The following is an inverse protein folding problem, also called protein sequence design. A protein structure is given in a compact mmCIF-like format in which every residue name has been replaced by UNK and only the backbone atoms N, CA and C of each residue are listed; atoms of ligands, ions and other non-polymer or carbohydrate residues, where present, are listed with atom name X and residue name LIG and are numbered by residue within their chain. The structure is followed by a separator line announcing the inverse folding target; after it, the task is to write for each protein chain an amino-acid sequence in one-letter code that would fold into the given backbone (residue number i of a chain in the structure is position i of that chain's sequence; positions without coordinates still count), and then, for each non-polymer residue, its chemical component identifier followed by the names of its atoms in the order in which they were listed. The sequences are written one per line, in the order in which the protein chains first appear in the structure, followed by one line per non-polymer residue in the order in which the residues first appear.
data_IF_400602371050
#
_entry.id   IF_400602371050
#
_cell.length_a   1.000
_cell.length_b   1.000
_cell.length_c   1.000
_cell.angle_alpha   90.00
_cell.angle_beta   90.00
_cell.angle_gamma   90.00
#
_symmetry.space_group_name_H-M   'P 1'
#
loop_
_entity.id
_entity.type
_entity.pdbx_description
1 polymer ?
#
# COMPACT_ATOMS: atom_id res chain seq x y z
N UNK A 1 3.65 3.43 5.33
CA UNK A 1 3.71 2.88 4.18
C UNK A 1 5.44 2.41 3.82
N UNK A 2 6.13 2.81 3.75
CA UNK A 2 7.14 2.33 3.39
C UNK A 2 8.46 1.63 4.47
N UNK A 3 7.65 1.03 5.42
CA UNK A 3 8.07 0.44 6.54
C UNK A 3 7.41 -0.71 5.77
N UNK A 4 8.33 -1.90 5.43
CA UNK A 4 7.84 -3.15 4.60
C UNK A 4 7.99 -4.13 5.40
N UNK A 5 8.23 -4.40 6.83
CA UNK A 5 8.50 -5.45 7.46
C UNK A 5 7.38 -5.97 8.12
N UNK A 6 6.32 -4.20 8.45
CA UNK A 6 5.10 -3.78 9.54
C UNK A 6 4.13 -4.37 8.32
N UNK A 7 4.33 -4.12 6.84
CA UNK A 7 2.87 -4.57 6.03
C UNK A 7 2.17 -5.99 6.33
N UNK A 8 3.04 -7.03 6.92
CA UNK A 8 2.23 -8.18 7.27
C UNK A 8 0.91 -7.63 8.58
N UNK A 9 1.27 -7.10 9.16
CA UNK A 9 0.68 -7.09 10.48
C UNK A 9 -0.41 -5.73 10.10
N UNK A 10 -0.99 -5.51 8.99
CA UNK A 10 -1.64 -4.48 8.74
C UNK A 10 -2.46 -4.64 7.88
N UNK A 11 -1.56 -5.23 6.85
CA UNK A 11 -2.24 -5.50 5.23
C UNK A 11 -2.86 -6.96 5.05
N UNK A 12 -4.27 -7.11 4.49
CA UNK A 12 -4.90 -7.99 5.12
C UNK A 12 -4.17 -9.48 3.85
N UNK A 13 -3.75 -10.33 3.81
CA UNK A 13 -3.54 -11.47 3.32
C UNK A 13 -1.95 -11.50 3.17
N UNK A 14 -1.50 -10.94 3.30
CA UNK A 14 0.12 -10.22 2.94
C UNK A 14 0.78 -11.70 3.99
N UNK A 15 1.58 -12.09 3.45
CA UNK A 15 2.61 -12.66 4.03
C UNK A 15 3.81 -12.37 3.97
N UNK A 16 4.31 -11.20 3.28
CA UNK A 16 5.53 -10.85 3.13
C UNK A 16 5.65 -9.90 1.82
N UNK A 17 6.70 -9.01 2.48
CA UNK A 17 7.07 -7.70 1.38
C UNK A 17 8.87 -7.71 0.94
N UNK A 18 8.98 -7.60 0.28
CA UNK A 18 10.49 -7.29 -0.42
C UNK A 18 11.06 -6.22 -0.99
N UNK A 19 12.08 -5.17 -0.54
CA UNK A 19 12.14 -4.59 -1.97
C UNK A 19 13.48 -5.42 -2.39
N UNK A 20 12.84 -5.21 -4.18
CA UNK A 20 13.63 -5.48 -5.02
C UNK A 20 14.81 -4.92 -5.88
N UNK A 21 13.99 -3.57 -5.75
CA UNK A 21 15.09 -2.83 -6.09
C UNK A 21 14.10 -1.34 -6.11
N UNK A 22 15.38 -0.62 -6.09
CA UNK A 22 15.39 0.90 -5.88
C UNK A 22 16.03 2.17 -6.71
N UNK A 23 14.79 2.16 -7.88
CA UNK A 23 15.38 3.14 -8.88
C UNK A 23 15.49 4.78 -9.01
N UNK A 24 14.95 4.97 -7.67
CA UNK A 24 15.08 6.32 -7.14
C UNK A 24 14.93 6.63 -5.36
N UNK A 25 14.89 7.98 -5.29
CA UNK A 25 14.59 8.42 -3.77
C UNK A 25 13.00 8.18 -3.61
N UNK A 26 12.10 8.02 -4.43
CA UNK A 26 10.54 8.38 -4.48
C UNK A 26 9.95 6.94 -5.24
N UNK A 27 11.38 6.04 -6.02
CA UNK A 27 10.64 4.63 -6.49
C UNK A 27 10.87 3.64 -5.86
N UNK A 28 10.09 2.46 -6.04
CA UNK A 28 10.50 1.12 -5.01
C UNK A 28 9.95 -0.13 -5.97
N UNK A 29 10.95 -1.20 -6.54
CA UNK A 29 10.10 -2.55 -6.65
C UNK A 29 10.01 -2.67 -5.62
N UNK A 30 8.95 -3.35 -5.63
CA UNK A 30 8.30 -4.15 -4.43
C UNK A 30 7.74 -5.72 -4.69
N UNK A 31 8.40 -7.01 -4.25
CA UNK A 31 7.59 -7.92 -4.42
C UNK A 31 6.57 -8.40 -3.00
N UNK A 32 5.01 -8.78 -3.23
CA UNK A 32 4.45 -8.76 -2.47
C UNK A 32 3.92 -10.35 -2.33
N UNK A 33 3.63 -11.09 -1.19
CA UNK A 33 3.47 -12.43 -1.07
C UNK A 33 2.13 -12.60 -0.47
N UNK A 34 1.36 -13.42 -1.00
CA UNK A 34 -0.27 -13.45 -0.65
C UNK A 34 -0.35 -14.78 0.06
N UNK A 35 -0.72 -15.20 0.82
CA UNK A 35 -1.26 -16.05 1.84
C UNK A 35 -2.94 -16.51 1.82
N UNK A 36 -3.56 -16.86 0.51
CA UNK A 36 -4.92 -17.02 1.02
C UNK A 36 -5.53 -18.36 1.21
N UNK A 37 -6.85 -18.03 1.82
CA UNK A 37 -7.66 -19.39 1.95
C UNK A 37 -7.43 -20.40 1.23
N UNK A 38 -7.35 -21.70 1.25
CA UNK A 38 -8.37 -22.59 0.51
C UNK A 38 -9.39 -22.35 0.12
N UNK A 39 -9.90 -22.88 -1.32
CA UNK A 39 -8.88 -23.40 -1.91
C UNK A 39 -8.01 -22.53 -2.81
N UNK A 40 -8.01 -21.38 -2.70
CA UNK A 40 -7.27 -20.50 -3.27
C UNK A 40 -5.78 -20.68 -3.10
N UNK A 41 -4.73 -20.70 -4.14
CA UNK A 41 -3.24 -21.09 -4.35
C UNK A 41 -2.61 -19.56 -3.83
N UNK A 42 -1.77 -19.25 -3.43
CA UNK A 42 -1.15 -18.09 -3.02
C UNK A 42 -0.65 -17.47 -4.17
N UNK A 43 -0.48 -16.32 -3.92
CA UNK A 43 -0.08 -15.35 -5.41
C UNK A 43 1.10 -14.51 -4.75
N UNK A 44 1.79 -14.08 -5.93
CA UNK A 44 2.75 -13.08 -5.73
C UNK A 44 2.63 -12.06 -6.71
N UNK A 45 2.77 -10.66 -6.06
CA UNK A 45 2.89 -9.74 -7.10
C UNK A 45 4.07 -8.93 -7.01
N UNK A 46 4.57 -8.51 -8.25
CA UNK A 46 5.95 -7.18 -8.46
C UNK A 46 5.47 -6.21 -9.08
N UNK A 47 5.57 -5.29 -8.25
CA UNK A 47 4.81 -3.70 -8.44
C UNK A 47 5.96 -2.52 -8.73
N UNK A 48 5.86 -1.83 -9.38
CA UNK A 48 6.96 -0.39 -9.31
C UNK A 48 5.63 0.41 -8.29
N UNK A 49 6.15 0.90 -7.27
CA UNK A 49 5.69 2.21 -6.27
C UNK A 49 6.41 3.35 -6.53
N UNK A 50 5.67 4.49 -6.84
CA UNK A 50 6.26 5.73 -6.85
C UNK A 50 5.13 6.59 -6.35
N UNK A 51 6.29 7.50 -5.56
CA UNK A 51 5.76 8.42 -4.68
C UNK A 51 5.64 10.02 -5.21
N UNK A 52 4.70 10.54 -5.49
CA UNK A 52 4.41 12.09 -5.95
C UNK A 52 3.86 13.03 -4.66
N UNK A 53 4.16 14.12 -4.73
CA UNK A 53 3.44 15.34 -4.03
C UNK A 53 2.55 16.52 -5.06
N UNK A 54 1.35 16.54 -4.62
CA UNK A 54 0.51 17.68 -5.39
C UNK A 54 1.41 19.06 -4.48
N UNK A 55 1.26 20.25 -5.36
CA UNK A 55 1.22 22.09 -4.44
C UNK A 55 0.55 22.09 -3.20
N UNK A 56 -0.15 21.53 -3.38
CA UNK A 56 -1.56 21.22 -1.89
C UNK A 56 -1.21 20.55 -0.75
N UNK A 57 0.11 20.23 -1.00
CA UNK A 57 0.38 19.14 -0.01
C UNK A 57 -0.05 17.54 -0.19
N UNK A 58 -0.84 16.82 -0.98
CA UNK A 58 -1.34 16.22 -1.13
C UNK A 58 -0.49 14.78 -1.70
N UNK A 59 -0.44 14.01 -1.20
CA UNK A 59 0.66 12.80 -1.49
C UNK A 59 0.13 11.75 -1.62
N UNK A 60 0.64 11.24 -3.23
CA UNK A 60 0.46 10.01 -3.75
C UNK A 60 1.31 8.85 -3.78
N UNK A 61 0.72 7.46 -3.64
CA UNK A 61 1.57 6.82 -4.11
C UNK A 61 1.08 5.74 -4.95
N UNK A 62 1.67 5.64 -6.05
CA UNK A 62 1.10 5.16 -7.53
C UNK A 62 1.59 3.46 -7.66
N UNK A 63 1.18 2.71 -7.70
CA UNK A 63 1.27 1.58 -8.16
C UNK A 63 1.07 0.98 -9.29
N UNK A 64 2.34 0.53 -9.85
CA UNK A 64 1.90 -0.33 -11.36
C UNK A 64 2.28 -1.42 -11.32
N UNK A 65 1.91 -2.30 -12.10
CA UNK A 65 2.30 -3.81 -12.03
C UNK A 65 4.12 -3.88 -12.87
N UNK A 66 4.95 -5.01 -12.41
CA UNK A 66 6.45 -4.63 -12.82
C UNK A 66 6.75 -6.55 -12.82
N UNK A 67 5.43 -7.12 -13.21
CA UNK A 67 5.59 -8.92 -13.21
C UNK A 67 6.51 -9.28 -14.28
N UNK A 68 6.84 -8.78 -15.28
CA UNK A 68 7.73 -8.91 -16.33
C UNK A 68 8.84 -9.26 -16.26
N UNK A 69 9.72 -7.80 -15.28
CA UNK A 69 10.85 -7.74 -14.73
C UNK A 69 11.24 -8.85 -13.89
N UNK A 70 10.62 -9.47 -13.38
CA UNK A 70 11.31 -10.53 -12.09
C UNK A 70 10.46 -11.60 -12.52
N UNK A 71 11.39 -13.35 -12.73
CA UNK A 71 10.99 -14.49 -12.63
C UNK A 71 9.66 -14.62 -11.70
N UNK A 72 8.87 -15.61 -12.05
CA UNK A 72 8.21 -16.27 -11.31
C UNK A 72 9.09 -16.73 -10.21
N UNK A 73 7.88 -17.01 -9.18
CA UNK A 73 8.22 -17.46 -7.71
C UNK A 73 7.58 -18.93 -7.72
N UNK A 74 8.05 -19.54 -7.69
CA UNK A 74 7.85 -21.00 -7.52
C UNK A 74 6.80 -21.47 -6.05
N UNK A 75 5.47 -22.06 -6.39
CA UNK A 75 4.53 -22.23 -5.90
C UNK A 75 3.86 -21.00 -5.49
N UNK A 76 3.48 -19.92 -6.20
CA UNK A 76 2.84 -18.74 -6.11
C UNK A 76 2.32 -18.74 -7.41
N UNK A 77 1.32 -18.01 -7.80
CA UNK A 77 0.25 -17.63 -9.22
C UNK A 77 0.82 -16.21 -9.14
N UNK A 78 1.43 -15.78 -10.58
CA UNK A 78 2.01 -14.33 -10.36
C UNK A 78 0.47 -13.65 -10.71
N UNK A 79 0.35 -12.58 -10.42
CA UNK A 79 -0.57 -11.35 -10.20
C UNK A 79 0.29 -10.38 -11.35
N UNK A 80 -0.74 -10.13 -12.31
CA UNK A 80 -0.86 -9.41 -13.77
C UNK A 80 -1.61 -8.21 -13.47
N UNK A 81 -1.27 -7.09 -14.43
CA UNK A 81 -2.28 -5.90 -14.48
C UNK A 81 -2.99 -5.03 -13.03
N UNK A 82 -1.83 -5.30 -11.88
CA UNK A 82 -1.47 -4.70 -10.91
C UNK A 82 -1.73 -3.27 -11.11
N UNK A 83 -2.59 -2.63 -10.56
CA UNK A 83 -2.68 -1.20 -10.28
C UNK A 83 -3.12 -0.44 -9.01
N UNK A 84 -2.76 0.39 -8.46
CA UNK A 84 -3.30 0.84 -7.30
C UNK A 84 -2.85 2.82 -6.74
N UNK A 85 -3.45 3.21 -6.23
CA UNK A 85 -3.20 4.70 -5.68
C UNK A 85 -3.71 4.72 -4.64
N UNK A 86 -2.45 4.69 -3.65
CA UNK A 86 -2.81 5.62 -2.02
C UNK A 86 -3.01 6.92 -2.51
N UNK A 87 -3.57 7.99 -1.75
CA UNK A 87 -4.26 9.56 -1.97
C UNK A 87 -4.15 9.28 -0.55
N UNK A 88 -3.42 10.59 0.13
CA UNK A 88 -3.19 11.31 1.49
C UNK A 88 -3.65 12.82 1.14
N UNK A 89 -4.75 13.37 1.56
CA UNK A 89 -4.55 14.47 1.08
C UNK A 89 -4.79 14.87 2.95
N UNK A 90 -4.05 16.26 3.10
CA UNK A 90 -4.08 17.37 4.58
C UNK A 90 -5.97 17.50 4.38
N UNK A 91 -6.45 17.68 4.89
CA UNK A 91 -8.01 18.67 5.46
C UNK A 91 -7.61 19.34 6.84
N UNK A 92 -6.15 19.50 6.55
CA UNK A 92 -6.24 20.73 8.28
C UNK A 92 -6.27 20.47 9.45
N UNK A 93 -5.94 21.05 10.69
CA UNK A 93 -6.29 20.67 12.34
C UNK A 93 -5.72 19.01 12.58
N UNK A 94 -4.76 18.92 11.83
CA UNK A 94 -3.91 17.40 11.57
C UNK A 94 -4.72 16.42 11.31
N UNK A 95 -5.97 16.38 10.72
CA UNK A 95 -6.63 15.28 10.05
C UNK A 95 -6.03 15.25 8.31
N UNK A 96 -6.14 13.78 8.04
CA UNK A 96 -5.69 13.58 6.79
C UNK A 96 -6.28 12.79 6.22
N UNK A 97 -7.39 12.82 4.90
CA UNK A 97 -8.05 11.97 4.73
C UNK A 97 -7.19 10.75 3.32
N UNK A 98 -7.69 9.16 3.88
CA UNK A 98 -7.05 8.70 3.08
C UNK A 98 -7.41 7.83 2.12
N UNK A 99 -7.66 7.70 0.76
CA UNK A 99 -8.38 7.41 0.03
C UNK A 99 -7.44 6.01 -0.82
N UNK A 100 -7.93 4.63 -0.90
CA UNK A 100 -7.21 3.70 -1.67
C UNK A 100 -8.45 3.29 -2.98
N UNK A 101 -7.67 3.52 -3.99
CA UNK A 101 -7.75 2.47 -5.20
C UNK A 101 -7.38 1.24 -5.64
N UNK A 102 -7.59 0.16 -6.17
CA UNK A 102 -6.60 -0.77 -6.75
C UNK A 102 -7.58 -1.73 -7.51
N UNK A 103 -7.34 -2.07 -8.53
CA UNK A 103 -7.61 -3.36 -9.18
C UNK A 103 -5.76 -3.93 -9.65
N UNK A 104 -6.43 -5.54 -9.75
CA UNK A 104 -5.75 -6.83 -10.32
C UNK A 104 -6.36 -7.61 -11.22
N UNK A 105 -5.48 -8.14 -12.16
CA UNK A 105 -5.97 -9.47 -12.81
C UNK A 105 -5.42 -10.59 -11.56
N UNK A 106 -6.05 -11.19 -10.72
CA UNK A 106 -5.81 -12.26 -9.88
C UNK A 106 -5.08 -13.57 -10.57
N UNK A 107 -4.98 -14.00 -11.86
CA UNK A 107 -5.03 -14.68 -12.35
C UNK A 107 -5.12 -16.43 -12.08
N UNK A 108 -5.87 -16.78 -12.80
CA UNK A 108 -6.02 -18.60 -12.80
C UNK A 108 -7.35 -18.71 -12.40
N UNK A 109 -7.44 -19.94 -11.68
CA UNK A 109 -9.11 -20.07 -11.44
C UNK A 109 -9.47 -19.89 -10.35
N UNK A 110 -10.08 -18.40 -9.92
CA UNK A 110 -11.03 -18.13 -8.76
C UNK A 110 -12.29 -18.21 -8.97
N UNK A 111 -13.51 -18.66 -8.40
CA UNK A 111 -14.55 -18.34 -8.06
C UNK A 111 -14.84 -16.80 -8.11
N UNK A 112 -15.60 -16.09 -9.09
CA UNK A 112 -15.99 -14.37 -8.67
C UNK A 112 -16.30 -13.91 -7.51
N UNK A 113 -17.22 -14.84 -6.82
CA UNK A 113 -17.96 -14.65 -5.20
C UNK A 113 -16.66 -15.12 -4.50
N UNK A 114 -15.21 -15.17 -4.83
CA UNK A 114 -14.35 -15.59 -3.53
C UNK A 114 -13.27 -14.24 -3.92
N UNK A 115 -13.50 -13.97 -5.49
CA UNK A 115 -12.47 -12.57 -5.88
C UNK A 115 -13.26 -11.68 -5.33
N UNK A 116 -14.71 -11.46 -5.27
CA UNK A 116 -15.15 -10.25 -4.74
C UNK A 116 -14.86 -9.57 -3.13
N UNK A 117 -15.54 -11.25 -2.84
CA UNK A 117 -15.44 -10.78 -0.96
C UNK A 117 -14.25 -10.37 -0.39
N UNK A 118 -13.47 -11.17 -1.26
CA UNK A 118 -11.93 -10.98 -0.96
C UNK A 118 -11.30 -9.40 -1.14
N UNK A 119 -11.97 -8.90 -2.08
CA UNK A 119 -11.66 -7.87 -2.28
C UNK A 119 -11.94 -6.29 -1.87
N UNK A 120 -13.37 -6.48 -1.52
CA UNK A 120 -14.17 -5.95 -0.40
C UNK A 120 -13.80 -5.91 1.06
N UNK A 121 -13.59 -7.26 1.33
CA UNK A 121 -12.69 -7.26 2.87
C UNK A 121 -11.50 -6.80 3.09
N UNK A 122 -10.40 -7.61 2.07
CA UNK A 122 -9.98 -7.10 2.04
C UNK A 122 -8.70 -5.28 2.14
N UNK A 123 -9.78 -4.91 1.32
CA UNK A 123 -9.65 -3.26 1.41
C UNK A 123 -10.30 -2.63 2.75
N UNK A 124 -11.52 -3.07 3.32
CA UNK A 124 -11.52 -2.46 4.39
C UNK A 124 -10.98 -3.10 5.22
N UNK A 125 -10.08 -3.87 5.61
CA UNK A 125 -9.32 -4.92 6.79
C UNK A 125 -7.75 -3.77 6.70
N UNK A 126 -7.77 -3.38 5.32
CA UNK A 126 -6.34 -3.14 4.98
C UNK A 126 -6.26 -1.64 5.57
N UNK A 127 -7.54 -0.71 5.51
CA UNK A 127 -8.08 0.42 6.06
C UNK A 127 -7.61 0.61 6.99
N UNK A 128 -8.65 -0.25 7.51
CA UNK A 128 -8.67 -0.24 9.16
C UNK A 128 -7.81 -0.32 10.07
N UNK A 129 -6.74 -1.71 9.50
CA UNK A 129 -4.94 -2.02 9.91
C UNK A 129 -4.46 -0.59 10.06
N UNK A 130 -4.83 -0.01 8.96
CA UNK A 130 -3.88 1.12 8.92
C UNK A 130 -4.03 2.32 9.65
N UNK A 131 -5.30 3.02 9.64
CA UNK A 131 -5.84 3.86 10.73
C UNK A 131 -5.17 3.57 12.28
N UNK A 132 -5.40 1.97 13.00
CA UNK A 132 -4.83 1.53 14.27
C UNK A 132 -3.51 1.94 14.15
N UNK A 133 -2.54 1.73 12.89
CA UNK A 133 -1.14 1.53 13.04
C UNK A 133 -0.98 3.08 12.78
N UNK A 134 -1.46 3.89 12.06
CA UNK A 134 -0.56 5.18 11.74
C UNK A 134 -0.45 5.80 13.16
N UNK A 135 -1.43 5.63 14.55
CA UNK A 135 -1.52 6.12 15.66
C UNK A 135 -0.06 6.38 16.78
N UNK A 136 1.09 5.13 16.36
CA UNK A 136 1.56 5.12 16.86
C UNK A 136 2.33 6.03 16.84
N UNK A 137 3.26 6.64 18.04
CA UNK A 137 4.03 7.34 18.11
C UNK A 137 5.28 7.59 16.78
N UNK A 138 5.83 6.27 16.91
CA UNK A 138 6.97 5.95 15.94
C UNK A 138 6.45 6.57 14.43
N UNK A 139 5.51 7.04 14.03
CA UNK A 139 5.05 7.12 12.95
C UNK A 139 4.45 8.50 12.98
N UNK A 140 4.14 8.91 13.62
CA UNK A 140 3.62 10.44 14.13
C UNK A 140 4.85 11.52 13.98
N UNK A 141 5.68 11.67 14.14
CA UNK A 141 7.41 12.51 13.87
C UNK A 141 8.03 11.55 13.16
N UNK A 142 7.40 10.73 11.68
CA UNK A 142 8.76 10.48 10.81
C UNK A 142 8.35 11.29 9.90
N UNK A 143 9.79 11.68 9.44
CA UNK A 143 10.02 12.68 8.49
C UNK A 143 10.46 12.15 7.04
N UNK A 144 9.96 12.31 5.96
CA UNK A 144 10.85 11.83 4.88
C UNK A 144 11.44 12.99 3.96
N UNK A 145 12.40 12.75 3.50
CA UNK A 145 13.21 13.73 2.23
C UNK A 145 12.53 14.80 1.48
N UNK A 146 11.62 14.13 1.02
CA UNK A 146 11.08 14.04 -0.64
C UNK A 146 9.92 14.49 -0.33
N UNK A 147 8.68 15.02 1.48
CA UNK A 147 7.34 15.05 1.37
C UNK A 147 7.68 16.93 2.27
N UNK A 148 7.20 17.45 1.82
CA UNK A 148 6.73 18.50 2.51
C UNK A 148 5.60 18.64 3.43
N UNK A 149 5.46 18.87 4.34
CA UNK A 149 4.47 19.51 5.63
C UNK A 149 3.78 20.21 5.46
N UNK A 150 2.35 20.56 5.54
CA UNK A 150 1.51 21.72 5.34
C UNK A 150 2.26 22.38 6.07
N UNK A 151 2.17 23.72 6.58
CA UNK A 151 2.22 24.83 7.57
C UNK A 151 0.99 24.14 8.49
N UNK A 152 1.78 24.04 9.80
CA UNK A 152 1.17 23.66 11.19
C UNK A 152 0.25 24.55 11.58
N UNK A 153 -1.36 24.06 11.54
CA UNK A 153 -2.03 24.94 11.92
C UNK A 153 -2.18 25.03 13.37
N UNK A 154 -1.42 25.98 14.04
CA UNK A 154 -1.25 26.71 15.51
C UNK A 154 -2.63 26.34 15.72
N UNK A 155 -2.84 25.42 16.86
CA UNK A 155 -3.48 24.91 18.10
C UNK A 155 -3.48 24.34 18.70
N UNK A 156 -2.39 24.92 19.59
CA UNK A 156 -1.91 24.34 20.90
C UNK A 156 -2.04 25.58 21.70
N UNK A 157 -3.36 25.59 22.60
CA UNK A 157 -3.94 26.45 23.85
C UNK A 157 -2.88 27.58 24.34
N UNK A 158 -2.73 28.58 23.99
CA UNK A 158 -3.02 29.38 24.81
C UNK A 158 -3.62 29.77 25.97
N UNK A 159 -3.24 28.46 27.06
CA UNK A 159 -3.82 28.54 28.42
C UNK A 159 -2.80 27.73 29.21
#
# INVERSE_FOLDING_TARGET
MNDLEAVPQWMAHVEAVKRLDKPSTTEDVIHTRFHLPWPARNRDAVTLSAWRQDPDFTLYLDIKDAAERYPQLKGYVRMHGVSGQWRLAPLGQGLTEIRYTGSADPAGWLPDWLVNKLSVSSTAKTLAGLCNRITELKYQDSQYPFIKEPPATRTRSER
#
